data_IF_004971883720
#
_entry.id   IF_004971883720
#
_cell.length_a   1.000
_cell.length_b   1.000
_cell.length_c   1.000
_cell.angle_alpha   90.00
_cell.angle_beta   90.00
_cell.angle_gamma   90.00
#
_symmetry.space_group_name_H-M   'P 1'
#
loop_
_entity.id
_entity.type
_entity.pdbx_description
1 polymer ?
#
# COMPACT_ATOMS: atom_id res chain seq x y z
N UNK A 1 -31.74 -7.43 37.95
CA UNK A 1 -30.01 -6.72 37.45
C UNK A 1 -29.66 -7.06 36.23
N UNK A 2 -29.38 -5.67 35.63
CA UNK A 2 -28.93 -5.32 34.37
C UNK A 2 -27.21 -5.95 34.67
N UNK A 3 -26.70 -6.91 34.18
CA UNK A 3 -25.09 -6.46 33.78
C UNK A 3 -24.78 -4.86 33.42
N UNK A 4 -24.19 -3.99 34.29
CA UNK A 4 -23.28 -2.99 33.47
C UNK A 4 -22.37 -3.39 32.42
N UNK A 5 -22.28 -3.66 31.21
CA UNK A 5 -20.93 -4.37 30.71
C UNK A 5 -19.67 -3.55 30.79
N UNK A 6 -18.77 -4.24 31.27
CA UNK A 6 -17.15 -3.61 31.50
C UNK A 6 -16.94 -2.96 30.39
N UNK A 7 -16.55 -1.38 30.10
CA UNK A 7 -16.20 -0.53 28.93
C UNK A 7 -15.32 -1.72 27.79
N UNK A 8 -14.46 -2.25 28.66
CA UNK A 8 -13.75 -3.93 27.79
C UNK A 8 -14.28 -4.38 27.09
N UNK A 9 -15.36 -4.71 27.35
CA UNK A 9 -16.12 -5.98 26.56
C UNK A 9 -17.11 -5.22 24.99
N UNK A 10 -17.32 -3.60 25.44
CA UNK A 10 -17.47 -2.76 24.45
C UNK A 10 -16.45 -2.75 23.43
N UNK A 11 -14.96 -2.13 23.75
CA UNK A 11 -14.55 -2.52 22.74
C UNK A 11 -13.96 -3.76 22.24
N UNK A 12 -13.11 -4.77 22.71
CA UNK A 12 -13.43 -6.17 22.43
C UNK A 12 -14.55 -6.90 21.15
N UNK A 13 -15.63 -5.95 21.40
CA UNK A 13 -16.97 -5.99 20.84
C UNK A 13 -16.96 -5.62 19.01
N UNK A 14 -15.90 -4.36 19.33
CA UNK A 14 -15.97 -3.15 17.98
C UNK A 14 -15.06 -3.83 17.44
N UNK A 15 -13.94 -4.24 17.75
CA UNK A 15 -12.62 -5.05 17.05
C UNK A 15 -12.63 -6.66 16.60
N UNK A 16 -13.93 -6.74 17.34
CA UNK A 16 -14.39 -8.63 16.24
C UNK A 16 -15.13 -8.35 15.19
N UNK A 17 -16.28 -7.19 14.96
CA UNK A 17 -16.87 -6.55 14.20
C UNK A 17 -15.55 -6.12 13.03
N UNK A 18 -14.66 -4.92 13.32
CA UNK A 18 -13.85 -4.66 12.30
C UNK A 18 -13.09 -5.57 12.18
N UNK A 19 -12.52 -6.69 12.64
CA UNK A 19 -12.05 -7.87 11.79
C UNK A 19 -12.83 -8.42 10.88
N UNK A 20 -14.35 -8.66 11.26
CA UNK A 20 -14.77 -9.40 10.66
C UNK A 20 -15.29 -8.67 8.92
N UNK A 21 -15.45 -7.05 9.15
CA UNK A 21 -15.47 -6.14 8.17
C UNK A 21 -13.93 -6.21 7.35
N UNK A 22 -13.01 -6.22 7.83
CA UNK A 22 -11.66 -6.22 7.06
C UNK A 22 -11.86 -7.53 6.63
N UNK A 23 -11.96 -8.95 6.98
CA UNK A 23 -12.23 -9.84 6.04
C UNK A 23 -13.26 -10.43 5.05
N UNK A 24 -14.49 -9.59 5.49
CA UNK A 24 -15.62 -9.30 4.21
C UNK A 24 -15.29 -8.75 3.63
N UNK A 25 -14.33 -8.25 3.44
CA UNK A 25 -13.77 -6.81 2.34
C UNK A 25 -13.09 -7.67 1.24
N UNK A 26 -12.12 -8.84 1.80
CA UNK A 26 -11.21 -9.51 1.06
C UNK A 26 -12.26 -10.71 -0.14
N UNK A 27 -13.33 -11.23 1.02
CA UNK A 27 -14.19 -11.95 -0.05
C UNK A 27 -14.96 -11.22 -0.93
N UNK A 28 -15.55 -10.27 -0.35
CA UNK A 28 -16.27 -9.30 -1.46
C UNK A 28 -14.99 -8.82 -2.86
N UNK A 29 -14.16 -8.92 -2.32
CA UNK A 29 -12.77 -8.36 -3.50
C UNK A 29 -12.66 -9.78 -4.78
N UNK A 30 -12.41 -10.92 -3.88
CA UNK A 30 -12.37 -11.77 -4.41
C UNK A 30 -13.57 -12.21 -5.20
N UNK A 31 -14.42 -12.12 -4.62
CA UNK A 31 -16.28 -12.32 -5.60
C UNK A 31 -16.58 -10.91 -6.67
N UNK A 32 -15.63 -10.10 -6.74
CA UNK A 32 -15.80 -8.98 -7.40
C UNK A 32 -14.80 -9.10 -8.35
N UNK A 33 -13.27 -9.82 -8.11
CA UNK A 33 -12.27 -9.91 -9.11
C UNK A 33 -12.50 -11.35 -10.10
N UNK A 34 -13.70 -11.82 -9.57
CA UNK A 34 -14.15 -13.06 -10.56
C UNK A 34 -15.28 -12.58 -11.29
N UNK A 35 -16.10 -11.86 -11.22
CA UNK A 35 -17.05 -10.58 -12.31
C UNK A 35 -16.15 -10.04 -12.69
N UNK A 36 -15.14 -9.55 -12.54
CA UNK A 36 -14.33 -8.55 -13.43
C UNK A 36 -13.28 -8.99 -14.68
N UNK A 37 -13.27 -10.55 -14.27
CA UNK A 37 -11.97 -11.30 -14.85
C UNK A 37 -12.14 -11.25 -16.14
N UNK A 38 -13.14 -10.76 -17.34
CA UNK A 38 -13.41 -10.98 -18.22
C UNK A 38 -13.23 -9.45 -18.76
N UNK A 39 -13.45 -8.36 -18.31
CA UNK A 39 -13.09 -7.32 -18.36
C UNK A 39 -11.55 -7.49 -18.30
N UNK A 40 -10.81 -7.56 -16.97
CA UNK A 40 -9.55 -7.52 -17.09
C UNK A 40 -8.98 -8.45 -17.85
N UNK A 41 -9.17 -9.17 -18.60
CA UNK A 41 -8.68 -10.17 -19.71
C UNK A 41 -8.44 -8.77 -21.02
N UNK A 42 -9.62 -8.24 -21.59
CA UNK A 42 -9.85 -7.70 -22.49
C UNK A 42 -9.03 -6.52 -22.63
N UNK A 43 -8.77 -5.60 -20.80
CA UNK A 43 -7.81 -4.64 -20.94
C UNK A 43 -6.45 -5.33 -20.82
N UNK A 44 -6.36 -6.43 -20.52
CA UNK A 44 -4.75 -6.63 -21.01
C UNK A 44 -4.28 -7.13 -22.26
N UNK A 45 -4.98 -7.37 -22.84
CA UNK A 45 -5.22 -7.68 -24.48
C UNK A 45 -4.83 -6.10 -25.17
N UNK A 46 -5.88 -5.35 -24.91
CA UNK A 46 -6.42 -3.89 -25.41
C UNK A 46 -4.16 -3.52 -25.06
N UNK A 47 -3.71 -3.74 -23.59
CA UNK A 47 -2.64 -3.02 -23.20
C UNK A 47 -1.42 -3.67 -24.14
N UNK A 48 -1.64 -5.14 -24.36
CA UNK A 48 -0.46 -5.53 -25.23
C UNK A 48 -0.47 -5.09 -26.67
N UNK A 49 -1.72 -4.78 -27.26
CA UNK A 49 -1.89 -4.35 -28.72
C UNK A 49 -0.98 -2.92 -28.54
N UNK A 50 -1.47 -2.39 -27.65
CA UNK A 50 -1.03 -0.74 -27.39
C UNK A 50 0.34 -1.07 -26.85
N UNK A 51 1.11 -1.77 -26.93
CA UNK A 51 2.41 -1.80 -26.04
C UNK A 51 2.64 -0.95 -25.12
N UNK A 52 1.56 -1.23 -24.16
CA UNK A 52 1.55 -0.37 -22.61
C UNK A 52 2.14 -1.27 -22.11
N UNK A 53 3.13 -1.12 -21.27
CA UNK A 53 3.94 -1.91 -20.14
C UNK A 53 3.54 -2.08 -19.20
N UNK A 54 2.73 -1.46 -18.72
CA UNK A 54 1.75 -2.21 -17.40
C UNK A 54 0.62 -2.10 -17.99
N UNK A 55 -0.45 -2.66 -16.92
CA UNK A 55 -2.13 -2.37 -16.24
C UNK A 55 -1.61 -1.82 -14.98
N UNK A 56 -2.53 -0.71 -15.36
CA UNK A 56 -2.16 0.42 -13.89
C UNK A 56 -3.13 0.13 -12.84
N UNK A 57 -1.87 -1.07 -12.18
CA UNK A 57 -2.70 -1.04 -10.35
C UNK A 57 -3.05 0.27 -9.92
N UNK A 58 -2.43 1.26 -9.72
CA UNK A 58 -2.65 2.34 -9.09
C UNK A 58 -3.06 3.44 -10.20
N UNK A 59 -3.93 4.51 -9.79
CA UNK A 59 -4.87 5.17 -10.56
C UNK A 59 -4.22 6.74 -10.26
N UNK A 60 -2.63 6.66 -9.37
CA UNK A 60 -2.31 8.11 -8.65
C UNK A 60 -1.34 8.57 -10.06
N UNK A 61 -0.94 10.05 -9.44
CA UNK A 61 -0.27 11.04 -10.77
C UNK A 61 0.80 11.60 -9.62
N UNK A 62 2.52 11.43 -9.79
CA UNK A 62 3.08 12.36 -10.55
C UNK A 62 3.65 11.84 -12.11
N UNK A 63 2.59 11.44 -12.57
CA UNK A 63 2.32 11.17 -14.06
C UNK A 63 2.99 10.54 -14.67
N UNK A 64 2.96 9.22 -15.05
CA UNK A 64 2.82 7.68 -15.69
C UNK A 64 4.35 7.71 -16.58
N UNK A 65 5.25 7.21 -15.69
CA UNK A 65 6.00 6.88 -15.42
C UNK A 65 6.16 5.14 -14.21
N UNK A 66 6.32 4.18 -14.78
CA UNK A 66 6.63 2.41 -14.60
C UNK A 66 7.44 3.00 -13.71
N UNK A 67 7.68 2.56 -12.30
CA UNK A 67 7.97 2.66 -10.86
C UNK A 67 9.65 2.79 -11.32
N UNK A 68 10.06 1.77 -12.12
CA UNK A 68 11.53 1.51 -12.60
C UNK A 68 12.26 2.10 -13.41
N UNK A 69 10.95 3.30 -13.82
CA UNK A 69 11.55 4.07 -15.05
C UNK A 69 11.41 5.58 -14.17
N UNK A 70 11.46 5.60 -12.76
CA UNK A 70 11.40 7.19 -12.02
C UNK A 70 12.80 7.36 -11.98
N UNK A 71 12.99 8.39 -12.00
CA UNK A 71 14.54 9.39 -12.34
C UNK A 71 15.00 8.58 -10.55
N UNK A 72 16.33 8.88 -10.47
CA UNK A 72 16.74 8.82 -8.87
C UNK A 72 16.12 9.42 -7.96
N UNK A 73 16.36 10.95 -8.23
CA UNK A 73 15.59 11.89 -7.80
C UNK A 73 14.31 12.41 -7.72
N UNK A 74 13.35 11.19 -8.43
CA UNK A 74 11.78 11.52 -8.58
C UNK A 74 11.17 10.76 -6.84
N UNK A 75 11.99 9.70 -6.32
CA UNK A 75 11.41 9.05 -4.89
C UNK A 75 11.81 10.33 -3.91
N UNK A 76 10.36 10.32 -3.74
CA UNK A 76 10.70 11.55 -2.34
C UNK A 76 11.15 12.69 -3.24
N UNK A 77 10.36 13.70 -4.09
CA UNK A 77 10.52 14.95 -4.40
C UNK A 77 10.12 15.90 -3.13
N UNK A 78 9.27 15.45 -2.35
CA UNK A 78 8.98 16.55 -1.33
C UNK A 78 9.74 17.08 -0.16
N UNK A 79 9.78 17.06 0.78
CA UNK A 79 10.43 17.17 1.94
C UNK A 79 11.05 16.24 2.47
N UNK A 80 12.45 16.29 3.09
CA UNK A 80 12.96 15.23 3.38
C UNK A 80 11.74 14.81 5.16
N UNK A 81 11.65 14.15 5.15
CA UNK A 81 10.69 13.19 6.33
C UNK A 81 8.98 13.07 5.59
N UNK A 82 8.92 13.99 4.67
CA UNK A 82 7.67 13.95 4.25
C UNK A 82 6.99 12.73 3.95
N UNK A 83 5.44 12.47 4.71
CA UNK A 83 4.68 11.29 4.40
C UNK A 83 4.49 10.80 2.77
N UNK A 84 4.87 9.84 2.44
CA UNK A 84 4.20 9.69 0.73
C UNK A 84 3.09 9.58 0.76
N UNK A 85 2.21 10.17 -0.42
CA UNK A 85 1.13 10.06 -0.34
C UNK A 85 0.75 9.43 -1.63
N UNK A 86 1.52 8.49 -2.03
CA UNK A 86 1.11 7.38 -3.02
C UNK A 86 1.63 6.55 -2.21
N UNK A 87 0.58 5.34 -2.20
CA UNK A 87 0.14 3.64 -2.16
C UNK A 87 1.52 3.43 -3.09
N UNK A 88 1.80 3.26 -3.84
CA UNK A 88 2.55 2.49 -5.19
C UNK A 88 4.68 2.78 -4.26
N UNK A 89 4.68 3.72 -3.33
CA UNK A 89 5.60 4.05 -2.86
C UNK A 89 6.16 2.80 -1.75
N UNK A 90 5.06 2.72 -0.95
CA UNK A 90 5.19 1.31 0.11
C UNK A 90 5.53 -0.24 -0.57
N UNK A 91 5.63 -0.19 -2.06
CA UNK A 91 5.54 -1.69 -2.41
C UNK A 91 6.55 -1.98 -3.07
N UNK A 92 7.44 -0.71 -2.97
CA UNK A 92 8.83 -1.01 -3.32
C UNK A 92 9.81 -1.30 -2.51
N UNK A 93 10.60 -2.05 -3.09
CA UNK A 93 12.04 -2.43 -1.66
C UNK A 93 12.52 -1.08 -1.85
N UNK A 94 13.62 -0.78 -0.77
CA UNK A 94 14.67 0.01 -0.95
C UNK A 94 15.78 -0.66 -2.14
N UNK A 95 16.16 0.80 -2.52
CA UNK A 95 17.50 0.34 -3.83
C UNK A 95 18.93 -0.75 -2.97
N UNK A 96 18.73 -1.53 -3.52
CA UNK A 96 19.85 -2.91 -3.44
C UNK A 96 21.05 -2.09 -2.90
N UNK A 97 21.67 -0.53 -3.02
CA UNK A 97 22.81 -0.33 -1.98
C UNK A 97 22.55 0.66 -1.09
N UNK A 98 21.33 0.26 -1.02
CA UNK A 98 20.78 0.84 0.68
C UNK A 98 20.38 0.10 1.75
N UNK A 99 20.13 -1.33 1.44
CA UNK A 99 19.95 -2.34 2.15
C UNK A 99 21.05 -2.88 2.67
N UNK A 100 22.21 -2.50 2.91
CA UNK A 100 23.69 -2.91 3.51
C UNK A 100 24.13 -1.82 4.63
N UNK A 101 23.45 -0.72 4.84
CA UNK A 101 23.65 0.08 5.62
C UNK A 101 24.14 -0.17 7.13
N UNK A 102 24.80 0.38 8.27
CA UNK A 102 24.84 -0.01 9.41
C UNK A 102 23.65 0.94 9.93
N UNK A 103 22.81 0.56 10.92
CA UNK A 103 21.99 1.21 11.89
C UNK A 103 22.63 2.07 12.55
N UNK A 104 22.46 3.64 12.07
CA UNK A 104 22.50 5.16 12.58
C UNK A 104 21.86 5.14 13.87
N UNK A 105 21.11 4.92 14.00
CA UNK A 105 19.77 4.90 15.53
C UNK A 105 20.93 4.86 16.30
N UNK A 106 22.15 4.38 16.63
CA UNK A 106 22.60 4.28 17.66
C UNK A 106 23.68 5.19 18.20
N UNK A 107 24.31 6.22 17.38
CA UNK A 107 25.09 7.58 17.51
C UNK A 107 24.06 8.68 18.24
N UNK A 108 23.25 8.71 18.73
CA UNK A 108 22.48 10.25 18.95
C UNK A 108 22.54 9.43 20.62
N UNK A 109 23.50 9.42 21.27
CA UNK A 109 24.00 9.53 22.78
C UNK A 109 24.58 10.66 22.96
N UNK A 110 24.03 11.76 23.35
CA UNK A 110 24.23 13.19 23.54
C UNK A 110 25.02 13.00 24.47
N UNK A 111 26.15 13.55 24.78
CA UNK A 111 27.05 13.68 25.97
C UNK A 111 26.84 14.53 27.04
N UNK A 112 26.57 14.15 28.20
CA UNK A 112 26.11 14.71 29.25
C UNK A 112 27.13 15.98 29.89
#
# INVERSE_FOLDING_TARGET
MRYAGRPSALAAWVFAVLIALFLASFADAGRLGQKRSGEQAARAELAARLRLTDLALFTEARYTRHPSLADLHSAAQDHPLSLEHFPSGSLLPPPAHLRNHASLDRETTVPD
#
